data_IF_986074729976
#
_entry.id   IF_986074729976
#
_cell.length_a   1.000
_cell.length_b   1.000
_cell.length_c   1.000
_cell.angle_alpha   90.00
_cell.angle_beta   90.00
_cell.angle_gamma   90.00
#
_symmetry.space_group_name_H-M   'P 1'
#
loop_
_entity.id
_entity.type
_entity.pdbx_description
1 polymer ?
#
# COMPACT_ATOMS: atom_id res chain seq x y z
N UNK A 1 -37.60 -0.85 -68.86
CA UNK A 1 -36.58 -0.42 -69.55
C UNK A 1 -35.60 -0.46 -68.51
N UNK A 2 -34.00 -0.37 -69.52
CA UNK A 2 -32.72 -0.53 -68.83
C UNK A 2 -32.23 0.52 -67.38
N UNK A 3 -33.04 1.56 -67.57
CA UNK A 3 -32.60 2.58 -66.47
C UNK A 3 -33.46 2.10 -65.04
N UNK A 4 -34.81 1.64 -64.87
CA UNK A 4 -35.45 0.51 -64.06
C UNK A 4 -34.64 -0.31 -63.57
N UNK A 5 -34.30 -1.16 -63.98
CA UNK A 5 -33.69 -2.37 -64.25
C UNK A 5 -31.99 -2.15 -63.57
N UNK A 6 -31.63 -0.97 -63.73
CA UNK A 6 -30.24 -0.20 -63.51
C UNK A 6 -30.26 0.15 -61.70
N UNK A 7 -31.31 0.42 -61.86
CA UNK A 7 -31.85 1.50 -60.19
C UNK A 7 -32.23 0.26 -59.52
N UNK A 8 -32.88 -0.23 -59.63
CA UNK A 8 -33.54 -1.66 -59.13
C UNK A 8 -32.21 -2.81 -58.23
N UNK A 9 -31.04 -2.79 -59.54
CA UNK A 9 -29.48 -3.32 -58.73
C UNK A 9 -28.63 -2.32 -58.52
N UNK A 10 -28.95 -1.20 -58.22
CA UNK A 10 -28.52 -0.21 -57.42
C UNK A 10 -28.90 -0.59 -55.78
N UNK A 11 -29.87 -0.48 -55.62
CA UNK A 11 -31.01 -0.41 -54.90
C UNK A 11 -30.49 -1.62 -53.99
N UNK A 12 -30.96 -2.94 -54.58
CA UNK A 12 -30.16 -4.19 -53.91
C UNK A 12 -29.14 -3.95 -53.14
N UNK A 13 -27.84 -3.52 -54.21
CA UNK A 13 -26.66 -3.33 -53.65
C UNK A 13 -26.61 -2.42 -52.25
N UNK A 14 -27.33 -1.20 -52.25
CA UNK A 14 -27.41 -0.47 -51.17
C UNK A 14 -27.84 -1.11 -49.85
N UNK A 15 -29.32 -1.42 -50.52
CA UNK A 15 -29.75 -2.93 -48.82
C UNK A 15 -28.49 -3.95 -48.25
N UNK A 16 -27.88 -4.28 -49.48
CA UNK A 16 -27.09 -5.40 -48.85
C UNK A 16 -25.71 -5.00 -48.31
N UNK A 17 -25.28 -3.97 -48.83
CA UNK A 17 -24.30 -3.19 -47.68
C UNK A 17 -24.78 -2.39 -47.04
N UNK A 18 -26.48 -1.87 -46.36
CA UNK A 18 -26.65 -1.21 -45.41
C UNK A 18 -26.64 -2.59 -44.29
N UNK A 19 -27.20 -3.73 -44.66
CA UNK A 19 -27.01 -5.01 -43.82
C UNK A 19 -25.65 -5.44 -42.97
N UNK A 20 -24.74 -5.37 -44.00
CA UNK A 20 -23.49 -5.53 -43.93
C UNK A 20 -22.93 -4.68 -43.11
N UNK A 21 -22.98 -3.23 -43.26
CA UNK A 21 -22.71 -2.57 -41.84
C UNK A 21 -23.49 -2.37 -40.66
N UNK A 22 -25.09 -2.67 -41.18
CA UNK A 22 -25.42 -3.46 -39.56
C UNK A 22 -25.10 -4.17 -38.77
N UNK A 23 -24.95 -5.24 -39.84
CA UNK A 23 -24.21 -6.46 -39.12
C UNK A 23 -22.64 -6.34 -38.08
N UNK A 24 -22.24 -5.29 -39.09
CA UNK A 24 -20.56 -5.10 -38.36
C UNK A 24 -20.81 -4.48 -37.34
N UNK A 25 -22.11 -3.37 -36.88
CA UNK A 25 -22.59 -2.35 -36.24
C UNK A 25 -22.79 -3.40 -35.27
N UNK A 26 -23.78 -4.36 -34.75
CA UNK A 26 -24.19 -4.97 -34.32
C UNK A 26 -22.67 -5.89 -33.72
N UNK A 27 -22.55 -6.37 -34.39
CA UNK A 27 -21.35 -7.12 -33.77
C UNK A 27 -19.97 -6.37 -32.91
N UNK A 28 -20.24 -4.89 -33.42
CA UNK A 28 -18.98 -4.08 -32.54
C UNK A 28 -19.73 -4.00 -30.93
N UNK A 29 -21.11 -3.57 -30.93
CA UNK A 29 -22.09 -3.26 -29.48
C UNK A 29 -21.82 -4.43 -29.08
N UNK A 30 -21.56 -5.58 -29.42
CA UNK A 30 -21.91 -7.16 -28.67
C UNK A 30 -20.12 -6.57 -28.09
N UNK A 31 -19.48 -6.93 -28.51
CA UNK A 31 -17.98 -6.17 -28.46
C UNK A 31 -18.19 -5.08 -26.91
N UNK A 32 -18.44 -4.19 -27.17
CA UNK A 32 -18.81 -3.08 -26.44
C UNK A 32 -19.58 -3.61 -25.25
N UNK A 33 -20.44 -4.50 -25.53
CA UNK A 33 -21.25 -4.78 -24.38
C UNK A 33 -20.04 -5.87 -23.16
N UNK A 34 -19.42 -6.86 -24.03
CA UNK A 34 -18.82 -7.42 -23.16
C UNK A 34 -17.58 -7.03 -22.54
N UNK A 35 -16.94 -6.09 -22.81
CA UNK A 35 -16.07 -5.25 -22.48
C UNK A 35 -16.28 -4.34 -21.19
N UNK A 36 -17.48 -3.74 -21.07
CA UNK A 36 -18.02 -3.58 -20.11
C UNK A 36 -18.14 -4.33 -19.11
N UNK A 37 -19.17 -5.53 -19.25
CA UNK A 37 -19.02 -6.61 -18.18
C UNK A 37 -17.36 -6.59 -17.89
N UNK A 38 -16.48 -6.76 -18.71
CA UNK A 38 -15.01 -7.08 -17.96
C UNK A 38 -14.46 -5.77 -16.63
N UNK A 39 -15.02 -4.80 -17.21
CA UNK A 39 -14.32 -3.39 -16.57
C UNK A 39 -15.62 -3.40 -15.38
N UNK A 40 -16.47 -4.19 -15.62
CA UNK A 40 -17.15 -3.96 -14.21
C UNK A 40 -16.92 -4.88 -13.36
N UNK A 41 -16.53 -5.96 -13.77
CA UNK A 41 -15.53 -7.05 -12.61
C UNK A 41 -14.18 -6.59 -12.29
N UNK A 42 -13.49 -6.28 -13.09
CA UNK A 42 -12.28 -5.53 -12.55
C UNK A 42 -12.26 -4.32 -11.77
N UNK A 43 -13.43 -3.26 -11.82
CA UNK A 43 -14.29 -2.85 -10.66
C UNK A 43 -14.44 -3.22 -9.57
N UNK A 44 -15.46 -4.53 -9.62
CA UNK A 44 -15.79 -5.36 -8.65
C UNK A 44 -14.22 -6.04 -7.58
N UNK A 45 -13.46 -6.11 -8.19
CA UNK A 45 -12.12 -6.61 -7.81
C UNK A 45 -11.30 -5.94 -7.21
N UNK A 46 -10.62 -4.33 -7.73
CA UNK A 46 -10.42 -3.22 -7.41
C UNK A 46 -11.41 -3.25 -6.08
N UNK A 47 -12.52 -2.94 -5.91
CA UNK A 47 -13.00 -2.80 -4.81
C UNK A 47 -13.14 -3.72 -3.71
N UNK A 48 -12.78 -4.77 -3.62
CA UNK A 48 -12.66 -5.63 -2.93
C UNK A 48 -11.07 -5.86 -2.17
N UNK A 49 -10.05 -5.67 -3.28
CA UNK A 49 -8.62 -5.56 -2.89
C UNK A 49 -8.59 -3.87 -2.24
N UNK A 50 -9.29 -2.68 -2.51
CA UNK A 50 -9.49 -1.47 -1.89
C UNK A 50 -9.42 -1.62 -0.43
N UNK A 51 -10.59 -3.05 -0.10
CA UNK A 51 -11.20 -2.92 1.03
C UNK A 51 -10.22 -4.02 1.93
N UNK A 52 -9.44 -4.52 1.38
CA UNK A 52 -8.64 -5.50 2.00
C UNK A 52 -7.05 -4.71 2.69
N UNK A 53 -6.72 -3.98 1.65
CA UNK A 53 -5.83 -2.99 1.50
C UNK A 53 -6.10 -1.92 2.92
N UNK A 54 -7.61 -1.72 3.42
CA UNK A 54 -7.98 -0.67 4.37
C UNK A 54 -7.76 -1.42 5.32
N UNK A 55 -7.83 -2.68 5.42
CA UNK A 55 -7.86 -3.51 6.66
C UNK A 55 -6.96 -3.73 6.79
N UNK A 56 -5.43 -4.09 5.68
CA UNK A 56 -4.00 -4.00 6.37
C UNK A 56 -3.52 -2.64 6.68
N UNK A 57 -4.06 -1.68 6.11
CA UNK A 57 -3.44 -0.30 6.80
C UNK A 57 -4.05 -0.23 8.19
N UNK A 58 -4.89 -0.19 8.41
CA UNK A 58 -5.71 0.30 9.98
C UNK A 58 -4.75 -1.37 10.91
N UNK A 59 -4.15 -2.15 10.30
CA UNK A 59 -2.75 -2.93 11.33
C UNK A 59 -2.01 -2.64 10.93
N UNK A 60 -1.23 -1.75 10.09
CA UNK A 60 0.08 -0.94 10.02
C UNK A 60 -0.01 0.37 10.93
N UNK A 61 -1.28 0.80 11.36
CA UNK A 61 -1.79 1.90 12.32
C UNK A 61 -1.39 1.27 13.65
N UNK A 62 -1.92 0.44 13.75
CA UNK A 62 -1.66 -0.54 15.57
C UNK A 62 -0.45 -0.63 15.14
N UNK A 63 0.52 -1.43 14.81
CA UNK A 63 2.03 -1.33 14.23
C UNK A 63 2.76 -0.51 15.08
N UNK A 64 2.31 0.48 14.22
CA UNK A 64 2.76 2.06 14.49
C UNK A 64 2.55 2.55 15.97
N UNK A 65 1.59 2.68 16.18
CA UNK A 65 1.06 2.80 17.71
C UNK A 65 2.17 2.25 18.94
N UNK A 66 2.16 0.80 18.75
CA UNK A 66 3.29 -0.26 19.33
C UNK A 66 4.29 0.16 18.91
N UNK A 67 4.80 0.59 17.87
CA UNK A 67 5.98 1.04 17.85
C UNK A 67 6.57 2.56 18.29
N UNK A 68 5.43 3.48 19.06
CA UNK A 68 5.43 4.41 19.17
C UNK A 68 5.82 4.14 20.50
N UNK A 69 4.78 3.22 21.12
CA UNK A 69 5.14 2.81 22.70
C UNK A 69 6.32 2.64 22.93
N UNK A 70 6.84 1.46 22.53
CA UNK A 70 8.60 1.03 22.41
C UNK A 70 9.05 1.94 22.52
N UNK A 71 8.75 2.86 21.49
CA UNK A 71 9.91 4.31 21.29
C UNK A 71 10.38 4.59 22.61
N UNK A 72 8.78 5.14 23.47
CA UNK A 72 8.82 5.86 24.51
C UNK A 72 9.03 5.09 25.71
N UNK A 73 8.97 3.69 25.60
CA UNK A 73 9.64 3.03 26.60
C UNK A 73 11.37 3.14 26.93
N UNK A 74 12.15 3.13 25.30
CA UNK A 74 13.39 3.17 25.02
C UNK A 74 13.73 4.34 25.49
N UNK A 75 13.05 5.63 25.38
CA UNK A 75 13.79 7.22 25.56
C UNK A 75 13.73 6.99 27.09
N UNK A 76 12.57 6.26 28.11
CA UNK A 76 12.79 6.36 29.73
C UNK A 76 13.90 5.06 29.82
N UNK A 77 14.18 4.39 29.17
CA UNK A 77 15.49 3.33 30.10
C UNK A 77 16.56 4.40 29.31
N UNK A 78 16.58 4.62 28.14
CA UNK A 78 18.28 4.95 28.01
C UNK A 78 18.09 6.83 28.90
N UNK A 79 16.90 7.61 29.82
CA UNK A 79 17.00 8.08 30.94
C UNK A 79 17.94 7.39 32.25
N UNK A 80 16.93 6.52 32.62
CA UNK A 80 16.97 5.87 33.46
C UNK A 80 18.48 4.93 33.42
N UNK A 81 18.90 4.98 32.37
CA UNK A 81 20.38 3.86 32.06
C UNK A 81 21.61 5.02 32.83
N UNK A 82 21.61 6.06 32.09
CA UNK A 82 22.05 7.37 32.31
C UNK A 82 22.31 7.89 33.40
N UNK A 83 21.25 7.83 34.13
CA UNK A 83 21.10 8.32 35.99
C UNK A 83 21.83 7.04 36.43
N UNK A 84 21.81 5.51 36.03
CA UNK A 84 22.52 4.70 36.95
C UNK A 84 23.61 4.35 36.52
N UNK A 85 24.31 4.91 35.28
CA UNK A 85 25.80 5.42 35.39
C UNK A 85 26.64 6.01 35.68
N UNK A 86 25.84 7.07 35.45
CA UNK A 86 26.28 8.21 36.72
C UNK A 86 26.60 7.86 38.22
N UNK A 87 25.45 6.76 38.97
CA UNK A 87 25.81 6.66 40.06
C UNK A 87 26.94 5.60 40.05
N UNK A 88 26.98 4.62 39.12
CA UNK A 88 28.04 3.87 39.38
C UNK A 88 29.23 4.67 39.09
N UNK A 89 29.37 5.75 38.24
CA UNK A 89 30.95 6.62 38.38
C UNK A 89 30.76 7.09 39.85
N UNK A 90 29.74 7.70 40.04
CA UNK A 90 30.44 8.33 41.86
C UNK A 90 30.59 7.15 42.54
N UNK A 91 30.15 6.20 42.87
CA UNK A 91 30.70 4.65 43.85
C UNK A 91 31.95 4.31 42.92
N UNK A 92 32.19 4.02 41.98
CA UNK A 92 33.64 3.98 41.47
C UNK A 92 34.78 5.01 41.87
N UNK A 93 34.17 6.27 41.94
CA UNK A 93 34.58 6.78 42.46
C UNK A 93 35.16 7.30 43.83
N UNK A 94 34.29 6.89 45.00
CA UNK A 94 34.31 6.58 46.31
C UNK A 94 35.10 5.06 46.52
N UNK A 95 34.93 4.04 45.85
CA UNK A 95 35.94 3.34 45.88
C UNK A 95 37.49 3.27 45.63
N UNK A 96 37.72 3.69 44.61
CA UNK A 96 38.59 4.61 44.38
C UNK A 96 39.74 5.53 45.55
N UNK A 97 38.60 6.07 46.30
CA UNK A 97 39.28 6.89 47.41
C UNK A 97 39.66 6.47 48.49
N UNK A 98 38.87 5.09 48.73
CA UNK A 98 39.20 4.50 50.07
C UNK A 98 40.10 3.41 49.43
N UNK A 99 40.54 3.09 48.60
CA UNK A 99 41.95 1.88 47.66
C UNK A 99 42.72 2.91 48.11
N UNK A 100 42.57 4.15 47.53
CA UNK A 100 43.85 5.39 47.86
C UNK A 100 44.45 5.09 49.50
N UNK A 101 43.39 5.38 50.05
CA UNK A 101 43.36 6.05 51.53
C UNK A 101 44.17 4.67 52.32
N UNK A 102 43.26 3.31 52.17
CA UNK A 102 43.99 2.15 52.36
C UNK A 102 45.54 2.03 52.07
N UNK A 103 45.67 1.94 50.49
CA UNK A 103 47.17 2.21 50.36
C UNK A 103 48.05 3.37 50.79
N UNK A 104 47.43 4.47 50.98
CA UNK A 104 48.46 5.31 52.01
C UNK A 104 48.81 5.19 53.21
N UNK A 105 47.52 4.48 54.33
CA UNK A 105 47.83 3.86 55.57
C UNK A 105 48.75 2.56 55.60
N UNK A 106 48.83 1.96 54.56
CA UNK A 106 50.15 0.79 54.26
C UNK A 106 50.73 0.70 54.06
N UNK A 107 51.51 2.40 53.82
CA UNK A 107 52.76 2.72 53.41
C UNK A 107 53.30 3.15 54.59
N UNK A 108 52.60 3.50 55.84
CA UNK A 108 52.88 3.83 56.80
C UNK A 108 53.42 2.90 57.85
#
# INVERSE_FOLDING_TARGET
AKNTTSLIEESLRSIDNGQKIANETAQSLGQVVTSAQQIAEAVEDISKASTEQAKSLDQVRIGIEQISGVVQTNAAMVEENAATGGELSEEAKKLFDLISRFRTDRKM
#
